data_IF_076994217310
#
_entry.id   IF_076994217310
#
_cell.length_a   1.000
_cell.length_b   1.000
_cell.length_c   1.000
_cell.angle_alpha   90.00
_cell.angle_beta   90.00
_cell.angle_gamma   90.00
#
_symmetry.space_group_name_H-M   'P 1'
#
loop_
_entity.id
_entity.type
_entity.pdbx_description
1 polymer ?
#
# COMPACT_ATOMS: atom_id res chain seq x y z
N UNK A 1 -41.02 -33.85 -54.14
CA UNK A 1 -41.30 -33.09 -53.00
C UNK A 1 -39.81 -32.44 -52.26
N UNK A 2 -40.26 -31.29 -51.67
CA UNK A 2 -39.84 -30.91 -50.63
C UNK A 2 -38.10 -29.83 -51.62
N UNK A 3 -38.88 -28.23 -51.50
CA UNK A 3 -37.53 -27.01 -51.47
C UNK A 3 -36.45 -27.31 -50.56
N UNK A 4 -35.20 -27.09 -51.56
CA UNK A 4 -33.88 -26.87 -50.59
C UNK A 4 -33.70 -25.23 -50.62
N UNK A 5 -33.44 -24.97 -49.38
CA UNK A 5 -33.85 -23.55 -48.86
C UNK A 5 -32.06 -23.19 -48.80
N UNK A 6 -32.18 -22.62 -49.33
CA UNK A 6 -30.25 -21.79 -49.21
C UNK A 6 -30.40 -20.70 -48.12
N UNK A 7 -30.13 -21.35 -46.58
CA UNK A 7 -29.27 -20.24 -45.84
C UNK A 7 -28.21 -19.59 -46.25
N UNK A 8 -28.43 -18.02 -46.15
CA UNK A 8 -26.64 -17.19 -46.63
C UNK A 8 -26.68 -16.98 -44.90
N UNK A 9 -24.80 -17.67 -44.37
CA UNK A 9 -24.48 -17.72 -43.53
C UNK A 9 -24.03 -16.24 -43.42
N UNK A 10 -24.45 -15.19 -42.46
CA UNK A 10 -24.04 -13.73 -42.20
C UNK A 10 -22.95 -14.19 -41.42
N UNK A 11 -21.69 -14.63 -41.18
CA UNK A 11 -20.18 -14.57 -40.70
C UNK A 11 -20.04 -12.95 -40.21
N UNK A 12 -20.87 -12.53 -38.98
CA UNK A 12 -20.24 -11.36 -38.64
C UNK A 12 -19.05 -11.71 -37.68
N UNK A 13 -17.97 -10.98 -37.99
CA UNK A 13 -16.51 -10.79 -37.55
C UNK A 13 -16.44 -9.81 -36.75
N UNK A 14 -17.14 -9.95 -35.45
CA UNK A 14 -16.87 -8.82 -34.00
C UNK A 14 -15.66 -8.68 -33.58
N UNK A 15 -14.92 -8.04 -34.31
CA UNK A 15 -13.69 -7.82 -33.96
C UNK A 15 -14.11 -7.19 -32.83
N UNK A 16 -13.75 -8.08 -31.20
CA UNK A 16 -14.00 -7.25 -30.00
C UNK A 16 -12.20 -6.69 -30.15
N UNK A 17 -12.18 -5.27 -30.69
CA UNK A 17 -10.33 -4.84 -29.87
C UNK A 17 -10.79 -4.20 -28.65
N UNK A 18 -9.91 -5.14 -27.68
CA UNK A 18 -9.30 -4.81 -26.32
C UNK A 18 -9.20 -3.04 -26.58
N UNK A 19 -10.12 -2.17 -26.09
CA UNK A 19 -9.44 -1.23 -25.54
C UNK A 19 -8.40 -0.94 -24.57
N UNK A 20 -7.08 -1.02 -24.93
CA UNK A 20 -6.23 -1.01 -23.92
C UNK A 20 -5.89 0.73 -23.76
N UNK A 21 -6.36 0.79 -22.52
CA UNK A 21 -6.55 2.80 -22.08
C UNK A 21 -5.21 3.14 -21.78
N UNK A 22 -4.99 4.02 -23.32
CA UNK A 22 -3.82 4.79 -22.99
C UNK A 22 -3.12 5.35 -22.25
N UNK A 23 -1.95 5.62 -21.30
CA UNK A 23 -1.69 6.37 -19.90
C UNK A 23 -0.70 6.90 -20.85
N UNK A 24 -0.50 8.47 -20.02
CA UNK A 24 0.94 8.83 -19.88
C UNK A 24 1.73 8.33 -18.43
N UNK A 25 2.44 8.13 -18.75
CA UNK A 25 3.70 7.72 -17.75
C UNK A 25 4.50 8.32 -17.52
N UNK A 26 4.75 8.91 -16.30
CA UNK A 26 5.74 10.11 -15.68
C UNK A 26 6.97 9.60 -14.27
N UNK A 27 7.73 10.28 -13.93
CA UNK A 27 8.55 9.78 -12.94
C UNK A 27 9.08 11.25 -12.87
N UNK A 28 8.98 10.81 -11.00
CA UNK A 28 9.37 11.96 -10.78
C UNK A 28 10.91 12.34 -10.23
N UNK A 29 11.99 12.80 -10.65
CA UNK A 29 13.61 12.99 -9.86
C UNK A 29 13.74 14.27 -9.19
N UNK A 30 14.46 14.05 -8.00
CA UNK A 30 15.37 15.42 -7.85
C UNK A 30 16.48 15.64 -8.58
N UNK A 31 16.76 17.34 -9.02
CA UNK A 31 16.96 17.61 -10.09
C UNK A 31 18.86 17.33 -9.45
N UNK A 32 18.97 17.04 -8.29
CA UNK A 32 20.36 17.25 -7.59
C UNK A 32 20.68 15.86 -7.06
N UNK A 33 19.65 15.35 -6.68
CA UNK A 33 20.20 14.25 -6.11
C UNK A 33 19.79 13.04 -7.42
N UNK A 34 18.94 12.55 -7.80
CA UNK A 34 18.73 11.87 -8.73
C UNK A 34 16.98 10.63 -8.76
N UNK A 35 17.32 11.18 -7.08
CA UNK A 35 16.29 10.14 -6.20
C UNK A 35 14.42 10.41 -6.65
N UNK A 36 14.10 9.38 -6.40
CA UNK A 36 12.38 9.37 -6.54
C UNK A 36 11.93 10.46 -5.71
N UNK A 37 11.02 11.75 -6.31
CA UNK A 37 10.52 12.48 -5.38
C UNK A 37 8.87 11.87 -5.00
N UNK A 38 8.87 11.17 -4.09
CA UNK A 38 8.00 10.59 -3.64
C UNK A 38 6.59 11.39 -2.94
N UNK A 39 4.82 10.66 -3.64
CA UNK A 39 3.74 11.27 -2.99
C UNK A 39 3.80 12.89 -3.58
N UNK A 40 4.72 13.36 -4.52
CA UNK A 40 4.17 14.78 -4.93
C UNK A 40 2.58 14.82 -5.53
N UNK A 41 2.32 15.54 -5.83
CA UNK A 41 0.83 16.10 -6.35
C UNK A 41 1.02 16.23 -7.86
N UNK A 42 0.38 15.13 -8.84
CA UNK A 42 0.23 15.65 -10.36
C UNK A 42 -0.66 15.96 -10.59
N UNK A 43 -1.52 17.85 -10.67
CA UNK A 43 -2.39 18.03 -11.07
C UNK A 43 -2.80 18.80 -12.50
N UNK A 44 -3.94 18.36 -13.03
CA UNK A 44 -4.50 19.07 -14.30
C UNK A 44 -4.77 20.60 -14.16
N UNK A 45 -4.20 21.74 -14.58
CA UNK A 45 -4.45 23.03 -14.26
C UNK A 45 -5.55 23.52 -14.66
N UNK A 46 -6.40 24.22 -13.47
CA UNK A 46 -8.22 24.27 -13.70
C UNK A 46 -9.13 23.34 -13.95
N UNK A 47 -8.32 22.07 -13.33
CA UNK A 47 -9.36 21.09 -13.61
C UNK A 47 -9.28 20.35 -11.64
N UNK A 48 -10.18 19.90 -11.23
CA UNK A 48 -10.49 19.25 -10.16
C UNK A 48 -9.80 17.92 -10.20
N UNK A 49 -8.59 17.20 -11.06
CA UNK A 49 -8.34 16.15 -11.25
C UNK A 49 -6.80 15.78 -10.84
N UNK A 50 -6.30 15.27 -10.25
CA UNK A 50 -4.91 15.04 -10.24
C UNK A 50 -4.59 13.51 -9.36
N UNK A 51 -3.21 13.12 -9.82
CA UNK A 51 -2.64 11.87 -8.98
C UNK A 51 -1.76 12.05 -8.34
N UNK A 52 -1.45 11.16 -7.51
CA UNK A 52 -0.20 11.50 -6.56
C UNK A 52 0.63 10.21 -7.15
N UNK A 53 1.96 11.01 -6.73
CA UNK A 53 2.78 9.76 -7.10
C UNK A 53 3.59 9.09 -6.27
N UNK A 54 3.98 7.79 -6.20
CA UNK A 54 4.13 6.69 -5.60
C UNK A 54 5.39 6.88 -5.21
N UNK A 55 6.15 5.90 -4.57
CA UNK A 55 7.49 5.55 -3.69
C UNK A 55 8.61 5.69 -4.51
N UNK A 56 8.01 5.27 -5.84
CA UNK A 56 9.38 5.29 -6.87
C UNK A 56 9.22 6.79 -7.65
N UNK A 57 8.47 7.66 -7.06
CA UNK A 57 8.36 8.44 -8.33
C UNK A 57 7.36 8.61 -9.17
N UNK A 58 6.81 7.52 -9.34
CA UNK A 58 5.91 7.20 -10.53
C UNK A 58 4.49 7.46 -10.49
N UNK A 59 3.86 8.22 -11.69
CA UNK A 59 2.55 8.73 -11.70
C UNK A 59 1.98 8.34 -13.00
N UNK A 60 0.87 8.48 -13.28
CA UNK A 60 0.03 8.07 -14.15
C UNK A 60 -0.99 8.42 -14.46
N UNK A 61 -1.36 9.30 -15.94
CA UNK A 61 -2.73 10.61 -16.21
C UNK A 61 -3.17 9.70 -17.43
N UNK A 62 -4.36 9.23 -17.08
CA UNK A 62 -4.95 8.97 -18.07
C UNK A 62 -4.75 10.07 -19.76
N UNK A 63 -5.00 9.35 -21.12
CA UNK A 63 -4.33 10.10 -22.26
C UNK A 63 -5.78 10.89 -22.13
N UNK A 64 -7.20 10.94 -22.14
CA UNK A 64 -8.04 12.02 -22.24
C UNK A 64 -7.57 13.49 -21.74
N UNK A 65 -6.10 13.45 -20.83
CA UNK A 65 -5.94 14.76 -20.09
C UNK A 65 -4.68 15.46 -21.35
N UNK A 66 -4.57 14.49 -22.50
CA UNK A 66 -3.43 14.96 -23.02
C UNK A 66 -4.01 16.14 -24.52
N UNK A 67 -4.54 17.16 -23.97
CA UNK A 67 -5.22 18.46 -24.92
C UNK A 67 -4.28 19.54 -24.83
N UNK A 68 -4.18 20.18 -25.98
CA UNK A 68 -3.17 21.24 -26.28
C UNK A 68 -3.32 22.39 -25.57
N UNK A 69 -4.33 22.80 -24.14
CA UNK A 69 -4.22 23.96 -23.58
C UNK A 69 -4.01 22.93 -22.44
N UNK A 70 -4.08 22.04 -21.99
CA UNK A 70 -3.62 21.33 -20.88
C UNK A 70 -2.14 21.60 -20.26
N UNK A 71 -2.24 22.20 -18.54
CA UNK A 71 -1.01 22.36 -18.10
C UNK A 71 -0.95 21.52 -17.14
N UNK A 72 0.02 20.19 -16.92
CA UNK A 72 0.22 19.20 -15.94
C UNK A 72 0.99 20.79 -14.73
N UNK A 73 0.27 20.85 -13.40
CA UNK A 73 1.30 21.12 -12.26
C UNK A 73 1.56 20.36 -11.38
N UNK A 74 2.92 20.26 -11.19
CA UNK A 74 3.31 19.24 -9.92
C UNK A 74 4.13 19.92 -9.08
N UNK A 75 3.67 19.57 -7.93
CA UNK A 75 3.49 20.33 -6.73
C UNK A 75 4.18 19.54 -5.58
N UNK A 76 4.85 20.00 -4.50
CA UNK A 76 5.58 19.04 -3.62
C UNK A 76 6.51 19.83 -2.31
N UNK A 77 6.65 19.75 -1.40
CA UNK A 77 6.76 20.05 0.14
C UNK A 77 8.06 20.26 -0.26
N UNK A 78 8.96 21.21 0.04
CA UNK A 78 10.67 21.71 -0.38
C UNK A 78 11.29 21.46 -1.75
N UNK A 79 9.91 21.52 -2.71
CA UNK A 79 10.75 21.63 -4.24
C UNK A 79 9.74 22.93 -4.87
N UNK A 80 10.57 23.39 -5.80
CA UNK A 80 10.08 24.35 -6.80
C UNK A 80 8.68 23.41 -7.41
N UNK A 81 7.49 24.50 -7.83
CA UNK A 81 6.70 24.02 -8.38
C UNK A 81 6.63 23.36 -9.96
N UNK A 82 6.52 22.96 -10.43
CA UNK A 82 6.90 22.15 -11.67
C UNK A 82 5.76 22.83 -12.88
N UNK A 83 5.44 23.61 -13.82
CA UNK A 83 4.83 23.59 -14.65
C UNK A 83 4.60 22.69 -16.49
N UNK A 84 3.93 21.80 -16.79
CA UNK A 84 4.60 21.38 -17.80
C UNK A 84 3.58 21.27 -19.13
N UNK A 85 3.55 21.50 -20.09
CA UNK A 85 2.58 21.41 -21.34
C UNK A 85 2.12 20.19 -21.61
N UNK A 86 1.12 19.14 -21.45
CA UNK A 86 1.25 17.82 -21.23
C UNK A 86 1.35 17.00 -22.61
N UNK A 87 1.08 18.08 -24.16
CA UNK A 87 1.35 17.47 -25.05
C UNK A 87 3.44 16.99 -24.94
N UNK A 88 3.90 17.79 -24.57
CA UNK A 88 5.41 17.48 -24.24
C UNK A 88 5.18 15.72 -23.81
N UNK A 89 4.24 15.29 -23.26
CA UNK A 89 4.72 13.74 -22.81
C UNK A 89 4.53 12.91 -23.63
N UNK A 90 5.40 12.09 -24.04
CA UNK A 90 5.21 10.87 -24.50
C UNK A 90 4.17 9.88 -24.57
N UNK A 91 3.50 9.64 -25.23
CA UNK A 91 1.97 8.67 -24.80
C UNK A 91 3.05 7.17 -24.78
N UNK A 92 2.66 6.04 -23.89
CA UNK A 92 3.08 4.59 -24.01
C UNK A 92 5.06 4.61 -23.36
N UNK A 93 5.09 5.78 -23.27
CA UNK A 93 6.67 6.01 -22.60
C UNK A 93 6.82 6.57 -21.40
N UNK A 94 7.89 5.97 -20.63
CA UNK A 94 7.74 6.91 -19.28
C UNK A 94 8.43 8.09 -18.98
N UNK A 95 7.73 9.09 -19.34
CA UNK A 95 8.37 10.77 -18.89
C UNK A 95 9.24 11.46 -17.68
N UNK A 96 10.69 11.33 -17.78
CA UNK A 96 11.30 11.80 -16.29
C UNK A 96 11.18 12.92 -16.43
N UNK A 97 10.90 13.53 -15.22
CA UNK A 97 10.84 14.35 -15.06
C UNK A 97 11.06 15.23 -13.96
N UNK A 98 12.01 16.62 -13.94
CA UNK A 98 12.94 16.84 -12.78
C UNK A 98 12.48 17.88 -11.78
N UNK A 99 12.32 17.92 -10.54
CA UNK A 99 11.97 18.83 -9.46
C UNK A 99 13.28 19.10 -8.75
N UNK A 100 12.77 21.14 -8.71
CA UNK A 100 14.37 21.64 -8.51
C UNK A 100 13.99 21.92 -6.91
N UNK A 101 14.83 21.43 -5.55
CA UNK A 101 14.59 21.97 -4.59
C UNK A 101 14.58 23.03 -4.06
N UNK A 102 13.80 23.39 -3.49
CA UNK A 102 13.38 24.86 -2.29
C UNK A 102 13.35 24.34 -1.05
N UNK A 103 14.25 25.04 -0.61
CA UNK A 103 14.91 24.86 1.12
C UNK A 103 15.36 25.78 1.56
N UNK A 104 14.90 26.60 2.51
CA UNK A 104 15.65 27.39 3.03
C UNK A 104 16.06 26.81 4.83
N UNK A 105 17.56 26.31 4.76
CA UNK A 105 17.62 25.60 6.07
C UNK A 105 18.01 26.83 6.71
N UNK A 106 16.92 26.78 8.26
CA UNK A 106 16.73 27.99 9.27
C UNK A 106 18.18 27.47 9.92
N UNK A 107 18.95 28.34 10.45
CA UNK A 107 20.04 27.93 11.04
C UNK A 107 19.49 27.44 12.31
N UNK A 108 19.96 26.50 12.76
CA UNK A 108 19.41 25.82 14.31
C UNK A 108 19.91 26.61 15.37
N UNK A 109 18.84 27.30 15.78
CA UNK A 109 18.78 28.43 17.07
C UNK A 109 19.53 27.50 18.20
N UNK A 110 21.01 27.56 18.06
CA UNK A 110 21.76 26.83 19.15
C UNK A 110 21.54 27.75 20.71
N UNK A 111 20.72 27.02 21.27
CA UNK A 111 20.46 28.17 22.75
C UNK A 111 21.68 28.17 23.51
N UNK A 112 22.23 29.34 22.90
CA UNK A 112 22.51 30.05 24.08
C UNK A 112 21.79 31.43 24.55
N UNK A 113 21.83 31.05 25.60
CA UNK A 113 21.02 32.05 26.96
C UNK A 113 21.70 33.50 26.73
N UNK A 114 21.75 34.05 25.23
CA UNK A 114 22.12 35.72 25.26
C UNK A 114 20.41 36.44 25.30
N UNK A 115 20.67 36.99 26.46
CA UNK A 115 19.30 37.85 26.86
C UNK A 115 19.02 39.50 26.15
N UNK A 116 20.20 39.25 24.78
CA UNK A 116 20.52 40.42 24.56
C UNK A 116 19.94 40.84 22.79
N UNK A 117 18.89 40.00 22.13
CA UNK A 117 18.48 40.30 20.90
C UNK A 117 16.72 40.04 21.74
N UNK A 118 15.78 41.40 20.52
CA UNK A 118 14.52 41.38 20.79
C UNK A 118 14.52 40.30 20.03
N UNK A 119 12.91 39.39 20.47
CA UNK A 119 12.16 38.60 20.87
C UNK A 119 11.03 38.82 19.85
N UNK A 120 11.31 39.61 18.66
CA UNK A 120 10.10 39.51 17.73
C UNK A 120 9.13 38.62 16.80
N UNK A 121 10.13 37.89 16.39
CA UNK A 121 9.56 36.90 15.47
C UNK A 121 9.51 35.22 15.70
N UNK A 122 10.24 35.00 16.90
CA UNK A 122 10.41 33.42 17.33
C UNK A 122 9.22 33.18 17.99
N UNK A 123 8.34 31.93 17.45
CA UNK A 123 7.22 30.98 18.04
C UNK A 123 8.11 30.01 18.19
N UNK A 124 8.21 29.23 19.43
CA UNK A 124 8.62 27.86 19.77
C UNK A 124 7.85 26.89 18.86
N UNK A 125 8.44 25.67 18.51
CA UNK A 125 7.90 24.62 17.96
C UNK A 125 6.75 24.09 18.28
N UNK A 126 6.20 24.16 19.83
CA UNK A 126 5.62 23.17 20.35
C UNK A 126 4.30 24.68 20.26
N UNK A 127 4.59 25.71 20.46
CA UNK A 127 3.43 26.59 19.96
C UNK A 127 2.76 26.96 19.10
N UNK A 128 3.12 26.70 17.29
CA UNK A 128 3.33 26.34 16.43
C UNK A 128 2.11 25.17 16.32
N UNK A 129 2.61 24.13 16.78
CA UNK A 129 1.56 22.89 16.95
C UNK A 129 0.16 22.79 17.38
N UNK A 130 0.43 23.92 18.80
CA UNK A 130 -0.57 24.07 19.76
C UNK A 130 -1.75 25.12 18.81
N UNK A 131 -1.24 26.16 18.33
CA UNK A 131 -1.84 27.15 17.36
C UNK A 131 -2.84 26.12 16.58
N UNK A 132 -1.73 25.40 15.49
CA UNK A 132 -2.42 24.70 14.49
C UNK A 132 -3.79 23.36 14.85
N UNK A 133 -3.42 23.51 16.46
CA UNK A 133 -4.43 22.06 16.82
C UNK A 133 -5.70 23.21 17.05
N UNK A 134 -5.24 24.56 17.39
CA UNK A 134 -6.35 25.08 18.25
C UNK A 134 -6.96 25.87 16.94
N UNK A 135 -6.54 26.52 15.81
CA UNK A 135 -6.94 26.50 14.67
C UNK A 135 -7.73 25.61 13.87
N UNK A 136 -7.48 23.68 14.01
CA UNK A 136 -8.41 23.00 13.75
C UNK A 136 -9.94 23.30 12.76
N UNK A 137 -11.18 23.70 13.81
CA UNK A 137 -12.09 23.82 13.13
C UNK A 137 -12.09 26.00 12.28
N UNK A 138 -11.37 26.33 12.30
CA UNK A 138 -11.32 27.09 11.13
C UNK A 138 -10.35 26.66 9.86
N UNK A 139 -9.41 26.25 10.15
CA UNK A 139 -8.92 25.66 8.60
C UNK A 139 -9.29 24.28 8.20
N UNK A 140 -10.36 23.76 8.61
CA UNK A 140 -10.66 22.22 7.99
C UNK A 140 -12.33 22.41 7.52
N UNK A 141 -13.24 21.49 7.15
CA UNK A 141 -14.17 21.85 6.84
C UNK A 141 -15.18 21.49 7.98
N UNK A 142 -15.67 21.95 8.26
CA UNK A 142 -17.26 21.54 9.34
C UNK A 142 -18.58 21.45 8.57
N UNK A 143 -18.71 21.80 6.93
CA UNK A 143 -20.01 21.29 6.17
C UNK A 143 -19.75 20.17 5.70
N UNK A 144 -20.80 19.29 5.42
CA UNK A 144 -20.86 18.12 4.03
C UNK A 144 -20.21 18.25 3.26
N UNK A 145 -19.02 17.42 2.72
CA UNK A 145 -18.42 17.47 1.44
C UNK A 145 -18.45 15.72 1.04
N UNK A 146 -17.18 15.70 -0.11
CA UNK A 146 -16.96 14.66 -0.73
C UNK A 146 -15.56 14.70 -1.15
N UNK A 147 -15.08 13.39 -1.23
CA UNK A 147 -13.70 13.42 -2.02
C UNK A 147 -13.87 12.41 -2.93
N UNK A 148 -13.55 12.26 -4.19
CA UNK A 148 -13.43 11.65 -5.32
C UNK A 148 -11.80 10.80 -5.45
N UNK A 149 -11.79 9.95 -4.94
CA UNK A 149 -10.07 9.05 -4.89
C UNK A 149 -10.39 7.75 -5.32
N UNK A 150 -8.93 7.47 -6.11
CA UNK A 150 -8.17 6.59 -5.75
C UNK A 150 -7.72 5.76 -4.31
N UNK A 151 -8.27 4.68 -4.71
CA UNK A 151 -7.78 3.82 -3.37
C UNK A 151 -7.46 2.26 -4.05
N UNK A 152 -6.31 1.90 -2.58
CA UNK A 152 -6.11 0.68 -3.02
C UNK A 152 -5.39 0.01 -1.50
N UNK A 153 -5.72 -0.90 -1.17
CA UNK A 153 -5.00 -1.58 -0.31
C UNK A 153 -4.26 -3.49 -0.75
N UNK A 154 -2.90 -3.87 -0.39
CA UNK A 154 -2.28 -4.51 -0.38
C UNK A 154 -1.43 -5.02 0.40
N UNK A 155 -1.02 -6.22 0.19
CA UNK A 155 0.49 -7.05 0.93
C UNK A 155 1.57 -6.95 0.19
N UNK A 156 2.72 -6.54 0.99
CA UNK A 156 3.96 -7.56 0.76
C UNK A 156 4.18 -8.03 1.32
N UNK A 157 4.78 -9.77 0.90
CA UNK A 157 5.06 -10.54 1.77
C UNK A 157 6.47 -11.09 0.84
N UNK A 158 8.20 -11.10 1.18
CA UNK A 158 8.94 -11.61 0.26
C UNK A 158 9.57 -11.01 -0.75
N UNK A 159 8.92 -9.62 -0.49
CA UNK A 159 9.05 -8.55 -1.64
C UNK A 159 8.14 -8.99 -2.88
N UNK A 160 6.89 -9.17 -2.71
CA UNK A 160 6.00 -9.54 -3.53
C UNK A 160 4.73 -9.07 -3.22
N UNK A 161 4.19 -8.40 -4.29
CA UNK A 161 2.42 -8.22 -4.20
C UNK A 161 1.38 -9.40 -3.91
N UNK A 162 0.68 -9.00 -2.95
CA UNK A 162 -0.15 -9.96 -2.39
C UNK A 162 -1.13 -9.12 -2.18
N UNK A 163 -2.88 -10.25 -2.80
CA UNK A 163 -3.97 -9.22 -3.16
C UNK A 163 -4.02 -8.04 -3.07
N UNK A 164 -3.59 -7.68 -4.30
CA UNK A 164 -3.57 -5.86 -4.55
C UNK A 164 -5.48 -5.79 -4.59
N UNK A 165 -5.77 -4.80 -3.95
CA UNK A 165 -7.38 -4.04 -4.20
C UNK A 165 -7.19 -2.60 -4.75
N UNK A 166 -7.92 -2.94 -5.75
CA UNK A 166 -7.68 -0.95 -5.85
C UNK A 166 -8.96 -0.35 -6.63
N UNK A 167 -9.70 0.48 -6.13
CA UNK A 167 -10.99 0.89 -6.75
C UNK A 167 -10.80 2.71 -6.77
N UNK A 168 -12.20 3.01 -6.84
CA UNK A 168 -12.40 4.20 -7.00
C UNK A 168 -13.47 4.56 -6.00
N UNK A 169 -13.35 5.37 -5.42
CA UNK A 169 -14.57 5.49 -4.16
C UNK A 169 -14.75 7.22 -4.00
N UNK A 170 -16.26 7.68 -3.56
CA UNK A 170 -16.51 8.49 -2.92
C UNK A 170 -16.67 8.68 -2.16
N UNK A 171 -15.92 9.32 -1.02
CA UNK A 171 -15.87 9.83 0.65
C UNK A 171 -17.01 10.45 0.69
N UNK A 172 -18.40 10.36 1.69
CA UNK A 172 -18.68 11.59 2.23
C UNK A 172 -18.45 11.85 3.53
N UNK A 173 -18.21 13.15 4.09
CA UNK A 173 -18.04 13.19 4.87
C UNK A 173 -18.78 14.32 5.60
N UNK A 174 -19.15 14.51 6.72
CA UNK A 174 -20.24 15.81 7.03
C UNK A 174 -19.06 16.74 8.18
N UNK A 175 -18.04 16.70 7.22
CA UNK A 175 -17.42 17.78 8.56
C UNK A 175 -16.72 17.63 9.95
N UNK A 176 -15.77 17.87 10.34
CA UNK A 176 -14.67 17.38 11.26
C UNK A 176 -15.02 17.31 12.50
N UNK A 177 -16.17 17.98 12.80
CA UNK A 177 -16.52 18.30 14.57
C UNK A 177 -18.04 16.74 14.31
N UNK A 178 -17.97 15.86 13.18
CA UNK A 178 -18.27 14.63 12.98
C UNK A 178 -17.37 13.61 13.86
N UNK A 179 -17.82 12.67 13.95
CA UNK A 179 -17.20 10.97 13.86
C UNK A 179 -16.82 10.36 12.32
N UNK A 180 -15.74 10.33 11.78
CA UNK A 180 -15.40 9.74 10.64
C UNK A 180 -16.22 8.64 10.47
N UNK A 181 -16.03 7.67 11.72
CA UNK A 181 -16.64 5.93 11.89
C UNK A 181 -18.49 5.99 11.58
N UNK A 182 -18.98 6.63 12.80
CA UNK A 182 -19.87 6.57 13.35
C UNK A 182 -21.13 7.04 13.08
N UNK A 183 -21.08 8.37 12.31
CA UNK A 183 -22.11 9.49 11.63
C UNK A 183 -22.28 8.62 10.34
N UNK A 184 -23.86 8.81 10.78
CA UNK A 184 -24.48 8.18 9.84
C UNK A 184 -24.69 8.81 8.61
N UNK A 185 -24.24 10.10 8.43
CA UNK A 185 -24.23 11.21 6.94
C UNK A 185 -22.30 10.65 6.37
N UNK A 186 -21.64 10.37 7.13
CA UNK A 186 -20.60 10.06 6.84
C UNK A 186 -20.21 8.44 5.99
N UNK A 187 -20.57 8.28 4.43
CA UNK A 187 -20.97 7.33 3.72
C UNK A 187 -19.60 6.82 2.53
N UNK A 188 -19.73 5.81 2.09
CA UNK A 188 -18.89 5.59 0.79
C UNK A 188 -19.36 5.20 -0.46
N UNK A 189 -19.71 5.66 -1.05
CA UNK A 189 -19.76 4.79 -2.54
C UNK A 189 -18.67 4.51 -3.55
N UNK A 190 -19.00 3.22 -3.71
CA UNK A 190 -17.84 2.68 -4.49
C UNK A 190 -18.30 2.64 -6.18
N UNK A 191 -17.56 3.56 -6.54
CA UNK A 191 -17.83 3.76 -8.42
C UNK A 191 -17.22 2.19 -8.97
N UNK A 192 -15.95 1.55 -8.62
CA UNK A 192 -15.11 0.66 -8.83
C UNK A 192 -14.56 0.15 -7.85
N UNK A 193 -14.81 -1.02 -8.00
CA UNK A 193 -13.24 -1.93 -6.47
C UNK A 193 -13.46 -3.51 -7.44
N UNK A 194 -11.73 -3.58 -7.57
CA UNK A 194 -11.41 -4.99 -8.37
C UNK A 194 -10.35 -5.29 -7.61
N UNK A 195 -10.14 -7.13 -7.39
CA UNK A 195 -9.04 -7.13 -6.83
C UNK A 195 -8.32 -7.74 -8.13
N UNK A 196 -6.92 -7.07 -8.32
CA UNK A 196 -5.81 -7.44 -9.24
C UNK A 196 -5.35 -8.55 -9.52
N UNK A 197 -5.92 -9.38 -10.42
CA UNK A 197 -5.35 -11.01 -10.54
C UNK A 197 -4.27 -11.37 -10.86
N UNK A 198 -3.37 -10.52 -11.37
CA UNK A 198 -2.45 -9.95 -12.01
C UNK A 198 -1.27 -10.67 -10.71
N UNK A 199 -1.54 -10.35 -9.41
CA UNK A 199 -0.80 -10.78 -8.22
C UNK A 199 -1.20 -11.70 -7.71
N UNK A 200 -0.42 -12.40 -6.46
CA UNK A 200 -0.91 -13.63 -5.77
C UNK A 200 -2.06 -13.27 -5.07
N UNK A 201 -2.69 -13.95 -4.97
CA UNK A 201 -4.13 -13.85 -3.89
C UNK A 201 -3.61 -15.01 -2.87
N UNK A 202 -3.91 -14.66 -1.69
CA UNK A 202 -4.10 -15.09 0.00
C UNK A 202 -5.03 -15.07 0.79
N UNK A 203 -5.87 -15.87 0.67
CA UNK A 203 -7.05 -15.30 1.52
C UNK A 203 -6.86 -15.54 3.34
N UNK A 204 -5.27 -16.33 3.95
CA UNK A 204 -5.17 -16.05 4.57
C UNK A 204 -4.77 -14.82 5.28
N UNK A 205 -4.49 -14.45 4.47
CA UNK A 205 -3.41 -12.37 4.76
C UNK A 205 -5.07 -11.57 4.56
N UNK A 206 -5.95 -11.75 4.06
CA UNK A 206 -7.18 -10.99 3.91
C UNK A 206 -8.12 -11.11 5.31
N UNK A 207 -7.95 -12.23 6.41
CA UNK A 207 -8.72 -11.89 7.73
C UNK A 207 -8.47 -11.35 8.39
N UNK A 208 -9.80 -10.87 9.38
CA UNK A 208 -9.89 -10.04 10.26
C UNK A 208 -8.46 -9.66 11.45
N UNK A 209 -8.39 -8.97 11.91
CA UNK A 209 -7.22 -8.96 12.63
C UNK A 209 -7.83 -9.45 14.05
N UNK A 210 -7.36 -10.39 14.56
CA UNK A 210 -7.42 -11.00 16.07
C UNK A 210 -6.89 -10.24 17.16
N UNK A 211 -5.40 -9.48 17.00
CA UNK A 211 -4.76 -9.08 17.85
C UNK A 211 -4.11 -9.98 19.11
N UNK A 212 -4.12 -11.47 18.37
CA UNK A 212 -3.72 -12.40 19.51
C UNK A 212 -3.30 -13.58 18.69
N UNK A 213 -3.70 -14.14 18.37
CA UNK A 213 -3.26 -15.90 18.02
C UNK A 213 -3.56 -15.58 16.60
N UNK A 214 -3.97 -14.76 15.38
CA UNK A 214 -4.27 -15.62 13.75
C UNK A 214 -3.58 -14.37 13.45
N UNK A 215 -3.72 -13.30 12.90
CA UNK A 215 -3.24 -11.83 12.46
C UNK A 215 -3.03 -10.89 13.72
N UNK A 216 -2.19 -10.43 13.75
CA UNK A 216 -1.59 -9.54 14.80
C UNK A 216 -0.58 -8.81 14.68
N UNK A 217 -0.48 -7.51 15.33
CA UNK A 217 0.67 -6.62 15.23
C UNK A 217 1.40 -6.78 16.39
N UNK A 218 2.95 -7.30 16.23
CA UNK A 218 3.63 -7.79 17.40
C UNK A 218 4.06 -6.76 18.42
N UNK A 219 3.60 -5.29 18.42
CA UNK A 219 4.37 -4.30 18.76
C UNK A 219 2.87 -3.76 18.87
N UNK A 220 1.64 -3.51 18.91
CA UNK A 220 0.77 -2.81 18.49
C UNK A 220 -0.53 -3.55 18.63
N UNK A 221 -1.75 -3.00 19.27
CA UNK A 221 -3.09 -3.63 18.93
C UNK A 221 -3.87 -2.85 17.90
N UNK A 222 -4.39 -3.08 17.28
CA UNK A 222 -5.29 -2.37 15.86
C UNK A 222 -7.08 -2.70 16.08
N UNK A 223 -7.38 -1.78 16.54
CA UNK A 223 -8.77 -1.87 17.07
C UNK A 223 -10.09 -2.14 16.18
N UNK A 224 -10.58 -3.21 16.76
CA UNK A 224 -11.91 -3.84 16.27
C UNK A 224 -12.68 -2.87 15.67
N UNK A 225 -12.72 -1.29 15.37
CA UNK A 225 -13.74 -0.40 15.02
C UNK A 225 -14.79 -0.87 14.16
N UNK A 226 -15.00 -2.06 13.72
CA UNK A 226 -15.98 -2.75 13.14
C UNK A 226 -15.90 -2.77 11.59
N UNK A 227 -14.59 -2.43 11.25
CA UNK A 227 -14.24 -1.97 9.96
C UNK A 227 -13.57 -2.73 8.74
N UNK A 228 -13.51 -2.48 7.84
CA UNK A 228 -12.58 -2.85 6.26
C UNK A 228 -11.27 -2.45 6.63
N UNK A 229 -10.46 -2.68 5.55
CA UNK A 229 -9.16 -1.98 5.36
C UNK A 229 -9.19 -0.32 5.09
N UNK A 230 -10.59 -0.05 4.52
CA UNK A 230 -10.90 1.68 4.33
C UNK A 230 -11.36 2.16 5.72
N UNK A 231 -11.34 1.27 6.47
CA UNK A 231 -12.39 2.39 7.58
C UNK A 231 -10.93 2.16 8.95
N UNK A 232 -10.04 0.99 8.82
CA UNK A 232 -8.93 0.89 9.18
C UNK A 232 -8.05 2.58 8.93
N UNK A 233 -7.75 3.00 7.53
CA UNK A 233 -7.31 3.68 7.09
C UNK A 233 -8.22 4.97 7.54
N UNK A 234 -9.00 5.18 7.52
CA UNK A 234 -10.10 6.16 8.04
C UNK A 234 -9.90 6.51 9.48
N UNK A 235 -9.68 5.43 10.34
CA UNK A 235 -9.54 6.14 11.75
C UNK A 235 -7.65 6.15 12.25
N UNK A 236 -7.13 5.77 11.26
CA UNK A 236 -5.19 6.31 11.15
C UNK A 236 -5.54 8.08 10.47
N UNK A 237 -6.31 8.46 10.58
CA UNK A 237 -6.41 10.49 9.91
C UNK A 237 -6.03 10.93 11.46
N UNK A 238 -4.70 10.99 12.00
CA UNK A 238 -5.30 11.44 13.50
C UNK A 238 -5.62 13.50 12.81
N UNK A 239 -5.55 13.87 11.79
CA UNK A 239 -5.94 15.38 11.70
C UNK A 239 -7.64 15.44 11.58
N UNK A 240 -7.95 14.63 10.82
CA UNK A 240 -9.34 14.41 10.73
C UNK A 240 -10.26 13.91 11.82
N UNK A 241 -9.57 13.28 13.03
CA UNK A 241 -10.18 12.74 14.07
C UNK A 241 -9.34 13.41 15.41
N UNK A 242 -9.18 14.27 15.20
CA UNK A 242 -8.56 15.29 15.96
C UNK A 242 -8.70 14.98 17.98
N UNK A 243 -10.39 15.10 17.67
CA UNK A 243 -11.39 15.26 18.96
C UNK A 243 -11.61 13.50 19.25
N UNK A 244 -11.05 13.18 19.15
CA UNK A 244 -11.17 11.03 18.71
C UNK A 244 -9.92 10.57 19.07
N UNK A 245 -9.61 9.41 19.28
CA UNK A 245 -8.29 8.33 19.81
C UNK A 245 -8.27 8.03 18.34
N UNK A 246 -7.35 8.22 18.01
CA UNK A 246 -6.51 7.59 16.79
C UNK A 246 -5.71 6.39 16.71
N UNK A 247 -4.03 6.36 16.56
CA UNK A 247 -3.55 5.79 17.16
C UNK A 247 -2.71 5.51 18.11
N UNK A 248 -1.56 4.65 18.54
CA UNK A 248 -0.63 4.71 19.42
C UNK A 248 0.20 6.03 19.49
N UNK A 249 0.53 6.60 20.69
CA UNK A 249 1.06 7.73 21.15
C UNK A 249 0.80 8.96 20.66
N UNK A 250 -0.13 8.68 19.41
CA UNK A 250 -0.88 10.29 19.64
C UNK A 250 -1.82 10.26 19.91
N UNK A 251 -2.81 9.12 20.24
CA UNK A 251 -3.98 8.83 20.91
C UNK A 251 -4.96 9.79 20.67
N UNK A 252 -5.71 11.11 21.39
CA UNK A 252 -6.69 11.71 21.24
C UNK A 252 -5.58 13.39 20.36
N UNK A 253 -5.72 13.57 19.32
CA UNK A 253 -3.97 14.72 18.65
C UNK A 253 -4.42 15.73 19.29
N UNK A 254 -5.87 16.33 19.62
CA UNK A 254 -5.85 17.34 20.50
C UNK A 254 -5.67 17.87 21.81
N UNK A 255 -5.91 16.58 22.55
CA UNK A 255 -5.93 16.82 23.95
C UNK A 255 -4.04 15.99 24.55
N UNK A 256 -4.02 14.94 23.61
CA UNK A 256 -2.66 14.58 23.56
C UNK A 256 -1.38 14.54 23.39
N UNK A 257 -1.57 14.71 21.99
CA UNK A 257 -0.29 14.98 21.13
C UNK A 257 0.49 15.86 21.23
N UNK A 258 0.53 17.15 22.36
CA UNK A 258 2.01 18.39 22.49
C UNK A 258 2.05 17.72 23.89
N UNK A 259 1.45 16.46 24.97
CA UNK A 259 2.05 16.13 25.49
C UNK A 259 3.30 15.05 25.56
N UNK A 260 2.60 14.26 24.85
CA UNK A 260 2.57 13.11 24.48
C UNK A 260 4.75 13.04 23.30
N UNK A 261 4.59 14.39 23.11
CA UNK A 261 5.72 14.53 21.91
C UNK A 261 6.64 15.82 22.58
N UNK A 262 7.91 15.38 21.94
CA UNK A 262 8.83 16.51 22.06
C UNK A 262 9.26 17.65 20.78
N UNK A 263 9.30 18.94 20.53
CA UNK A 263 9.13 19.00 19.01
C UNK A 263 9.94 20.27 18.73
N UNK A 264 10.74 20.23 17.46
CA UNK A 264 12.29 20.79 16.96
C UNK A 264 11.33 21.10 15.74
N UNK A 265 11.58 22.86 15.39
CA UNK A 265 11.90 22.93 14.37
C UNK A 265 12.98 22.87 13.98
N UNK A 266 13.23 22.30 12.25
CA UNK A 266 13.99 21.92 11.74
C UNK A 266 14.35 23.21 10.57
N UNK A 267 13.21 23.74 9.89
CA UNK A 267 13.53 23.98 8.65
C UNK A 267 12.46 24.87 7.98
N UNK A 268 12.86 26.19 7.36
CA UNK A 268 11.77 26.72 6.56
C UNK A 268 11.53 26.09 5.57
N UNK A 269 10.54 25.57 5.01
CA UNK A 269 10.09 24.97 3.67
C UNK A 269 9.68 26.08 2.66
N UNK A 270 9.11 25.24 1.37
CA UNK A 270 8.24 25.72 0.67
C UNK A 270 7.43 24.82 -0.08
N UNK A 271 5.86 25.35 -0.13
CA UNK A 271 4.97 24.07 -1.25
C UNK A 271 4.10 25.33 -1.86
N UNK A 272 4.53 25.38 -3.05
CA UNK A 272 3.58 26.53 -4.17
C UNK A 272 3.98 27.90 -3.70
N UNK A 273 5.53 28.15 -3.25
CA UNK A 273 6.52 29.35 -3.23
C UNK A 273 5.84 29.98 -1.50
N UNK A 274 4.71 29.23 -0.86
CA UNK A 274 4.20 29.28 0.19
C UNK A 274 5.03 28.89 1.56
N UNK A 275 5.75 29.82 1.98
CA UNK A 275 6.48 29.18 3.39
C UNK A 275 5.41 28.47 4.49
N UNK A 276 6.34 26.82 4.55
CA UNK A 276 5.24 25.87 5.72
C UNK A 276 6.73 25.76 6.62
N UNK A 277 6.53 25.49 7.75
CA UNK A 277 7.38 24.81 8.75
C UNK A 277 7.41 23.65 8.82
N UNK A 278 8.52 23.13 8.69
CA UNK A 278 8.96 21.54 8.95
C UNK A 278 9.51 21.62 10.54
N UNK A 279 8.50 20.65 10.98
CA UNK A 279 8.82 20.65 12.66
C UNK A 279 9.02 18.72 12.58
N UNK A 280 9.80 18.48 13.31
CA UNK A 280 10.14 17.41 13.51
C UNK A 280 9.53 16.43 15.06
N UNK A 281 9.15 16.01 15.36
CA UNK A 281 8.59 15.51 16.75
C UNK A 281 8.86 14.07 17.15
N UNK A 282 9.12 14.26 18.48
CA UNK A 282 9.51 12.56 19.02
C UNK A 282 8.41 12.25 20.40
N UNK A 283 8.12 11.33 20.40
CA UNK A 283 7.16 10.63 21.55
C UNK A 283 8.33 10.40 22.80
N UNK A 284 7.68 10.71 23.88
CA UNK A 284 7.94 10.67 25.20
C UNK A 284 8.29 8.82 25.72
N UNK A 285 9.20 8.69 26.13
CA UNK A 285 9.15 7.49 26.63
C UNK A 285 8.12 6.83 27.80
N UNK A 286 7.61 7.84 28.64
CA UNK A 286 6.52 7.74 29.61
C UNK A 286 5.22 7.49 28.33
N UNK A 287 5.16 7.73 27.36
CA UNK A 287 4.40 7.46 26.53
C UNK A 287 4.73 5.75 25.74
N UNK A 288 5.63 5.86 24.97
CA UNK A 288 5.80 4.45 24.15
C UNK A 288 6.24 3.96 24.89
N UNK A 289 6.76 3.50 26.32
CA UNK A 289 7.09 2.41 27.26
C UNK A 289 8.92 2.20 26.45
N UNK A 290 9.51 1.37 27.26
CA UNK A 290 11.03 0.97 26.83
C UNK A 290 11.01 0.11 25.79
N UNK A 291 10.47 -0.27 25.33
CA UNK A 291 10.22 -1.13 23.96
C UNK A 291 10.14 -0.71 22.60
N UNK A 292 9.41 0.44 22.63
CA UNK A 292 8.83 1.58 21.51
C UNK A 292 9.87 2.60 21.37
N UNK A 293 9.70 3.16 20.42
CA UNK A 293 9.97 5.17 20.04
C UNK A 293 8.49 4.89 19.00
N UNK A 294 8.74 6.37 19.19
CA UNK A 294 7.98 6.68 18.24
C UNK A 294 8.46 8.66 17.51
N UNK A 295 8.55 8.59 16.53
CA UNK A 295 8.96 9.92 15.74
C UNK A 295 8.18 10.48 14.14
N UNK A 296 7.99 11.40 13.86
CA UNK A 296 7.91 12.15 13.02
C UNK A 296 7.80 13.69 12.51
N UNK A 297 7.27 13.80 11.77
CA UNK A 297 7.25 15.40 11.24
C UNK A 297 6.35 16.06 10.75
N UNK A 298 5.63 17.11 11.14
CA UNK A 298 4.74 17.72 11.05
C UNK A 298 5.10 18.95 10.21
N UNK A 299 4.13 19.33 9.32
CA UNK A 299 4.19 20.58 8.06
C UNK A 299 2.88 21.63 8.17
N UNK A 300 3.58 22.58 8.71
CA UNK A 300 2.31 23.82 9.01
C UNK A 300 2.67 24.92 8.14
N UNK A 301 1.45 25.54 7.91
CA UNK A 301 1.62 26.66 7.25
C UNK A 301 2.02 27.79 8.57
N UNK A 302 2.92 28.68 7.71
CA UNK A 302 3.14 29.80 7.99
C UNK A 302 2.17 31.26 8.56
N UNK A 303 0.80 31.42 8.04
CA UNK A 303 0.17 32.07 7.65
C UNK A 303 -1.24 31.74 8.87
N UNK A 304 -1.61 30.96 8.36
CA UNK A 304 -2.96 30.57 9.07
C UNK A 304 -2.41 28.93 10.01
N UNK A 305 -1.31 28.44 10.40
CA UNK A 305 -1.32 27.39 11.30
C UNK A 305 -2.02 25.88 10.38
N UNK A 306 -2.30 26.30 9.28
CA UNK A 306 -2.66 25.58 8.63
C UNK A 306 -1.96 23.82 8.58
N UNK A 307 -2.27 22.50 8.81
CA UNK A 307 -1.86 21.26 8.78
C UNK A 307 -1.36 20.72 7.38
N UNK A 308 -0.51 20.77 6.50
CA UNK A 308 -0.36 20.69 5.68
C UNK A 308 -0.18 18.82 4.90
N UNK A 309 0.58 18.43 6.09
CA UNK A 309 1.61 17.00 6.47
C UNK A 309 1.64 16.72 7.61
N UNK A 310 1.42 15.24 7.56
CA UNK A 310 1.98 14.21 8.79
C UNK A 310 2.75 13.20 8.20
N UNK A 311 4.02 13.18 8.91
CA UNK A 311 4.10 11.87 8.60
C UNK A 311 4.32 11.53 10.06
N UNK A 312 3.79 9.70 10.15
CA UNK A 312 4.60 9.83 11.77
C UNK A 312 4.96 7.90 11.54
N UNK A 313 5.93 7.75 12.45
CA UNK A 313 6.25 6.03 12.51
C UNK A 313 6.26 5.49 13.39
N UNK A 314 6.17 4.37 14.25
CA UNK A 314 6.30 4.06 15.46
C UNK A 314 6.97 2.38 15.35
N UNK A 315 8.45 2.43 16.15
CA UNK A 315 9.50 1.54 15.84
C UNK A 315 9.40 0.81 17.38
N UNK A 316 10.27 -0.62 17.10
CA UNK A 316 10.50 -1.35 18.26
C UNK A 316 12.30 -0.58 18.68
N UNK A 317 12.52 -0.35 19.49
CA UNK A 317 13.07 0.55 20.03
C UNK A 317 14.95 0.22 19.17
N UNK A 318 15.36 -1.08 18.66
CA UNK A 318 16.27 -1.82 18.33
C UNK A 318 15.87 -2.25 16.57
N UNK A 319 14.92 -1.81 16.19
CA UNK A 319 14.47 -2.16 14.92
C UNK A 319 14.42 -0.92 13.91
N UNK A 320 15.01 -0.64 12.68
CA UNK A 320 14.90 0.71 11.95
C UNK A 320 13.70 0.50 10.91
N UNK A 321 13.41 -0.42 11.25
CA UNK A 321 11.63 -0.55 10.32
C UNK A 321 10.86 -0.04 10.98
N UNK A 322 9.82 0.54 10.78
CA UNK A 322 8.88 0.79 11.51
C UNK A 322 7.80 -0.25 11.86
N UNK A 323 6.86 -0.74 13.01
CA UNK A 323 5.99 -1.28 12.88
C UNK A 323 4.50 -0.92 12.14
N UNK A 324 4.58 0.56 12.32
CA UNK A 324 3.26 0.84 11.72
C UNK A 324 4.10 2.26 10.95
N UNK A 325 3.36 3.06 9.55
CA UNK A 325 3.93 3.82 9.47
C UNK A 325 2.67 5.21 9.01
N UNK A 326 2.15 6.08 9.18
CA UNK A 326 0.66 7.39 8.96
C UNK A 326 1.28 8.20 8.07
N UNK A 327 1.20 8.56 6.65
CA UNK A 327 1.14 9.94 6.18
C UNK A 327 0.34 10.36 5.18
N UNK A 328 -0.27 11.40 6.10
CA UNK A 328 -1.23 11.96 5.77
C UNK A 328 -1.10 13.65 5.20
N UNK A 329 -2.02 13.91 3.94
CA UNK A 329 -1.28 15.35 3.20
C UNK A 329 -2.61 16.02 3.45
N UNK A 330 -2.98 17.55 3.63
CA UNK A 330 -3.88 18.25 3.05
C UNK A 330 -3.65 19.22 2.26
N UNK A 331 -4.84 20.06 1.54
CA UNK A 331 -4.12 20.94 0.43
C UNK A 331 -5.22 21.91 0.67
N UNK A 332 -5.52 23.42 0.16
CA UNK A 332 -6.26 23.98 0.64
C UNK A 332 -6.74 24.12 -0.74
N UNK A 333 -8.09 24.21 -0.24
CA UNK A 333 -9.31 24.51 -1.38
C UNK A 333 -10.28 25.42 -1.05
N UNK A 334 -10.38 26.72 -1.95
CA UNK A 334 -11.45 27.42 -0.94
C UNK A 334 -11.69 27.96 0.87
N UNK A 335 -10.17 28.35 1.13
CA UNK A 335 -10.39 28.60 1.78
C UNK A 335 -10.19 27.71 3.12
N UNK A 336 -10.37 26.49 2.90
CA UNK A 336 -10.33 25.23 3.79
C UNK A 336 -9.29 24.06 3.27
N UNK A 337 -8.82 23.23 3.99
CA UNK A 337 -8.26 22.09 3.97
C UNK A 337 -8.43 21.02 3.47
N UNK A 338 -8.92 20.27 2.40
CA UNK A 338 -9.03 19.07 2.48
C UNK A 338 -8.17 17.62 1.71
N UNK A 339 -8.77 16.73 2.57
CA UNK A 339 -7.52 15.52 2.08
C UNK A 339 -6.96 15.46 0.98
N UNK A 340 -6.05 15.48 0.53
CA UNK A 340 -5.32 15.07 -0.67
C UNK A 340 -4.74 13.73 -0.66
N UNK A 341 -3.97 13.21 0.04
CA UNK A 341 -3.66 11.77 0.40
C UNK A 341 -3.55 11.24 1.72
N UNK A 342 -3.84 9.93 2.32
CA UNK A 342 -3.79 9.40 3.18
C UNK A 342 -3.21 7.69 2.50
N UNK A 343 -1.48 7.67 3.44
CA UNK A 343 -1.06 6.19 3.31
C UNK A 343 -1.36 5.72 5.34
N UNK A 344 -1.78 4.40 5.39
CA UNK A 344 -1.50 3.46 6.48
C UNK A 344 -0.55 2.13 6.25
N UNK A 345 0.73 2.03 6.46
CA UNK A 345 1.52 1.19 6.75
C UNK A 345 1.60 0.24 8.00
N UNK A 346 1.35 -0.99 7.95
CA UNK A 346 1.66 -1.90 9.86
C UNK A 346 2.04 -3.33 9.02
N UNK A 347 3.05 -3.73 9.53
CA UNK A 347 3.82 -5.20 9.79
C UNK A 347 2.75 -5.80 11.09
N UNK A 348 2.35 -6.90 10.03
CA UNK A 348 1.51 -7.74 10.48
C UNK A 348 1.92 -9.58 10.95
N UNK A 349 2.03 -10.24 11.84
CA UNK A 349 2.09 -11.43 12.13
C UNK A 349 0.74 -12.71 11.37
N UNK A 350 1.24 -13.29 10.87
CA UNK A 350 -0.35 -14.26 10.72
C UNK A 350 0.35 -15.85 10.35
N UNK A 351 -0.51 -16.52 11.40
CA UNK A 351 -0.36 -17.97 11.29
C UNK A 351 -1.43 -18.10 10.18
N UNK A 352 -0.16 -19.30 9.54
CA UNK A 352 -0.91 -20.20 8.50
C UNK A 352 -1.88 -20.94 8.83
N UNK A 353 -3.26 -20.66 8.32
CA UNK A 353 -4.08 -21.22 8.90
C UNK A 353 -4.47 -22.58 7.49
N UNK A 354 -3.99 -22.30 6.10
CA UNK A 354 -3.31 -23.51 5.37
C UNK A 354 -2.18 -23.81 5.65
N UNK A 355 -1.33 -24.75 6.07
CA UNK A 355 0.10 -25.31 6.07
C UNK A 355 0.06 -25.39 4.52
N UNK A 356 0.84 -25.16 4.06
CA UNK A 356 1.55 -25.96 2.32
C UNK A 356 1.89 -26.95 2.39
N UNK A 357 0.42 -27.81 2.18
CA UNK A 357 0.71 -29.39 2.17
C UNK A 357 -0.31 -30.05 0.94
N UNK A 358 0.61 -31.69 0.75
CA UNK A 358 -0.13 -32.29 -0.88
C UNK A 358 -1.38 -32.39 -0.34
N UNK A 359 -2.27 -32.59 -1.19
CA UNK A 359 -3.87 -32.29 -1.59
C UNK A 359 -3.82 -33.99 -1.79
N UNK A 360 -3.56 -34.25 -3.15
CA UNK A 360 -3.55 -35.32 -3.62
C UNK A 360 -1.62 -35.75 -4.41
N UNK A 361 -1.86 -36.92 -4.44
CA UNK A 361 -0.96 -37.82 -5.39
C UNK A 361 -1.62 -38.88 -5.99
N UNK A 362 -1.40 -38.63 -7.53
CA UNK A 362 -1.96 -39.52 -8.51
C UNK A 362 -0.61 -40.03 -9.32
N UNK A 363 -1.05 -40.88 -9.95
CA UNK A 363 0.06 -41.89 -10.96
C UNK A 363 -0.87 -42.07 -12.14
N UNK A 364 -0.22 -41.11 -13.52
CA UNK A 364 -0.56 -40.60 -14.70
C UNK A 364 0.50 -42.21 -15.48
N UNK A 365 0.16 -43.23 -15.50
CA UNK A 365 0.67 -44.24 -16.20
C UNK A 365 1.43 -43.97 -17.91
N UNK A 366 0.39 -43.23 -18.35
CA UNK A 366 0.22 -42.91 -19.91
C UNK A 366 2.04 -41.74 -19.93
N UNK A 367 1.57 -40.92 -18.90
CA UNK A 367 2.96 -39.73 -18.61
C UNK A 367 4.32 -40.42 -18.23
N UNK A 368 3.86 -42.13 -17.48
CA UNK A 368 5.19 -42.14 -16.49
C UNK A 368 5.38 -41.12 -14.56
N UNK A 369 4.70 -40.90 -14.58
CA UNK A 369 4.94 -39.86 -13.66
C UNK A 369 3.80 -39.62 -12.53
N UNK A 370 4.06 -38.76 -11.23
CA UNK A 370 3.42 -38.54 -10.56
C UNK A 370 2.88 -37.42 -10.48
N UNK A 371 1.38 -37.24 -10.53
CA UNK A 371 0.99 -35.97 -10.33
C UNK A 371 0.88 -35.37 -9.14
N UNK A 372 1.25 -34.35 -8.48
CA UNK A 372 1.48 -34.09 -7.21
C UNK A 372 0.02 -32.78 -7.04
N UNK A 373 -0.69 -32.66 -5.96
CA UNK A 373 -1.91 -31.52 -5.95
C UNK A 373 -1.25 -30.75 -5.02
N UNK A 374 -0.97 -29.56 -4.85
CA UNK A 374 -0.64 -28.79 -3.19
C UNK A 374 -1.99 -27.87 -3.08
N UNK A 375 -2.14 -27.54 -1.84
CA UNK A 375 -2.97 -26.80 -1.22
C UNK A 375 -2.93 -25.44 -1.04
N UNK A 376 -1.34 -24.59 -2.25
CA UNK A 376 -1.35 -23.22 -3.01
C UNK A 376 -0.36 -23.41 -3.67
N UNK A 377 0.07 -22.06 -4.36
CA UNK A 377 0.57 -21.92 -5.63
C UNK A 377 2.04 -22.14 -5.10
N UNK A 378 2.53 -23.21 -5.98
CA UNK A 378 4.40 -23.50 -5.51
C UNK A 378 5.52 -22.19 -6.39
N UNK A 379 6.20 -21.90 -5.11
CA UNK A 379 7.22 -21.55 -5.62
C UNK A 379 8.33 -22.29 -5.84
N UNK A 380 8.61 -22.24 -7.83
CA UNK A 380 9.24 -22.72 -9.06
C UNK A 380 10.51 -22.41 -8.74
N UNK A 381 11.07 -21.77 -7.79
CA UNK A 381 12.26 -21.90 -7.17
C UNK A 381 12.75 -22.82 -6.49
N UNK A 382 12.20 -23.44 -5.36
CA UNK A 382 12.14 -24.38 -4.90
C UNK A 382 12.05 -25.91 -5.11
N UNK A 383 11.21 -26.06 -6.13
CA UNK A 383 11.18 -27.25 -7.14
C UNK A 383 12.48 -27.68 -7.47
N UNK A 384 13.74 -26.91 -8.34
CA UNK A 384 14.74 -27.17 -8.98
C UNK A 384 15.52 -28.60 -8.61
N UNK A 385 15.54 -28.73 -7.26
CA UNK A 385 16.34 -29.97 -6.51
C UNK A 385 15.70 -31.31 -6.88
N UNK A 386 16.23 -31.73 -7.72
CA UNK A 386 15.72 -33.17 -7.67
C UNK A 386 15.48 -34.06 -6.22
N UNK A 387 16.60 -34.00 -5.55
CA UNK A 387 16.94 -34.73 -4.62
C UNK A 387 16.20 -34.23 -3.33
N UNK A 388 15.06 -33.26 -3.97
CA UNK A 388 14.04 -32.97 -2.41
C UNK A 388 12.48 -33.59 -2.85
N UNK A 389 12.70 -34.48 -3.96
CA UNK A 389 11.72 -35.50 -4.43
C UNK A 389 12.24 -36.78 -4.40
N UNK A 390 11.60 -38.01 -3.07
CA UNK A 390 11.93 -39.40 -3.03
C UNK A 390 10.49 -39.76 -3.41
N UNK A 391 10.57 -41.10 -4.11
CA UNK A 391 9.69 -41.95 -4.35
C UNK A 391 10.37 -43.35 -4.19
N UNK A 392 9.89 -44.50 -3.55
CA UNK A 392 9.95 -45.51 -3.08
C UNK A 392 8.49 -46.59 -3.94
N UNK A 393 9.04 -48.10 -4.41
CA UNK A 393 7.99 -48.41 -4.35
C UNK A 393 8.64 -49.82 -4.07
N UNK A 394 8.09 -50.54 -2.65
CA UNK A 394 8.27 -51.85 -2.11
C UNK A 394 9.94 -51.68 -1.50
N UNK A 395 10.32 -50.47 -0.86
CA UNK A 395 11.72 -50.35 -0.50
C UNK A 395 12.50 -50.08 -1.55
N UNK A 396 12.36 -50.00 -2.71
CA UNK A 396 13.38 -49.73 -3.49
C UNK A 396 12.75 -48.62 -4.30
N UNK A 397 14.13 -47.69 -4.31
CA UNK A 397 14.14 -46.08 -4.85
C UNK A 397 13.71 -45.82 -6.07
N UNK A 398 12.32 -44.96 -6.68
CA UNK A 398 12.21 -44.76 -8.01
C UNK A 398 13.31 -43.45 -8.16
N UNK A 399 14.01 -43.71 -9.55
CA UNK A 399 14.67 -43.20 -10.10
C UNK A 399 13.77 -41.97 -10.83
N UNK A 400 13.93 -40.76 -10.14
CA UNK A 400 13.34 -39.61 -10.87
C UNK A 400 14.12 -38.96 -11.57
N UNK A 401 13.59 -39.21 -12.82
CA UNK A 401 13.83 -38.51 -14.41
C UNK A 401 13.78 -36.69 -14.13
N UNK A 402 13.01 -36.58 -13.59
CA UNK A 402 12.71 -34.98 -13.98
C UNK A 402 11.17 -34.03 -13.61
N UNK A 403 11.23 -33.17 -12.42
CA UNK A 403 9.82 -32.58 -11.92
C UNK A 403 10.15 -31.02 -12.35
N UNK A 404 8.73 -30.91 -12.61
CA UNK A 404 8.28 -30.14 -13.58
C UNK A 404 6.67 -29.00 -13.12
N UNK A 405 6.83 -28.63 -13.00
CA UNK A 405 5.45 -27.29 -12.66
C UNK A 405 4.43 -27.50 -13.71
N UNK A 406 3.09 -27.66 -13.28
CA UNK A 406 2.46 -28.24 -14.73
C UNK A 406 1.01 -27.35 -14.54
N UNK A 407 0.84 -26.85 -13.31
CA UNK A 407 -0.25 -25.61 -13.22
C UNK A 407 0.07 -25.27 -11.90
N UNK A 408 0.25 -23.46 -11.57
CA UNK A 408 0.57 -23.26 -10.14
C UNK A 408 0.07 -24.04 -9.37
N UNK A 409 -0.47 -25.36 -8.53
CA UNK A 409 -0.54 -25.90 -7.84
C UNK A 409 -0.54 -27.79 -8.47
N UNK A 410 0.20 -27.70 -9.10
CA UNK A 410 0.48 -29.26 -9.05
C UNK A 410 1.50 -29.39 -10.38
N UNK A 411 2.78 -29.94 -9.74
CA UNK A 411 4.07 -30.81 -10.01
C UNK A 411 3.66 -31.90 -10.85
N UNK A 412 3.98 -31.91 -11.76
CA UNK A 412 4.34 -33.93 -12.25
C UNK A 412 6.12 -34.19 -12.00
N UNK A 413 6.25 -35.47 -11.45
CA UNK A 413 7.39 -35.65 -11.12
C UNK A 413 7.43 -36.90 -11.73
N UNK A 414 8.54 -37.03 -12.69
CA UNK A 414 8.80 -38.60 -13.85
C UNK A 414 9.68 -39.00 -13.44
N UNK A 415 9.56 -40.45 -13.57
CA UNK A 415 10.55 -41.06 -13.08
C UNK A 415 10.70 -42.13 -14.31
N UNK A 416 12.21 -43.08 -14.51
CA UNK A 416 12.61 -44.00 -14.90
C UNK A 416 12.01 -44.90 -15.38
N UNK A 417 12.08 -45.49 -16.45
CA UNK A 417 11.02 -46.81 -16.77
C UNK A 417 11.81 -48.04 -16.51
N UNK A 418 11.50 -48.68 -15.59
CA UNK A 418 11.83 -50.32 -15.23
C UNK A 418 11.00 -51.16 -14.83
N UNK A 419 9.69 -51.03 -15.01
CA UNK A 419 8.36 -51.26 -14.29
C UNK A 419 7.58 -52.10 -15.41
N UNK A 420 6.94 -53.63 -14.80
CA UNK A 420 5.82 -54.09 -15.82
C UNK A 420 3.92 -53.43 -15.41
N UNK A 421 3.46 -54.15 -16.18
CA UNK A 421 2.43 -53.44 -16.43
C UNK A 421 1.27 -53.74 -14.92
N UNK A 422 2.19 -54.66 -14.41
CA UNK A 422 1.64 -55.06 -12.82
C UNK A 422 2.08 -54.07 -11.97
N UNK A 423 3.22 -53.42 -11.81
CA UNK A 423 3.98 -52.60 -11.17
C UNK A 423 2.88 -51.24 -11.66
N UNK A 424 2.68 -50.80 -12.99
CA UNK A 424 1.45 -49.29 -13.11
C UNK A 424 0.37 -49.80 -12.67
N UNK A 425 -0.42 -50.89 -12.63
CA UNK A 425 -1.10 -51.04 -11.72
C UNK A 425 -1.68 -50.78 -10.26
N UNK A 426 -0.54 -51.32 -9.86
CA UNK A 426 -0.07 -50.72 -8.45
C UNK A 426 0.02 -49.24 -8.08
N UNK A 427 1.14 -48.86 -8.78
CA UNK A 427 1.35 -47.30 -9.00
C UNK A 427 -0.02 -46.48 -8.95
N UNK A 428 -1.15 -47.05 -9.47
CA UNK A 428 -2.61 -46.09 -9.70
C UNK A 428 -3.19 -46.41 -8.60
N UNK A 429 -2.75 -46.96 -7.48
CA UNK A 429 -3.88 -47.45 -6.02
C UNK A 429 -2.83 -47.14 -4.93
N UNK A 430 -1.17 -46.28 -5.43
CA UNK A 430 -0.15 -46.16 -4.81
C UNK A 430 -0.10 -47.10 -3.40
N UNK A 431 -0.48 -48.17 -4.10
CA UNK A 431 0.09 -49.68 -3.38
C UNK A 431 1.66 -49.66 -3.54
N UNK A 432 1.81 -49.72 -2.11
CA UNK A 432 3.68 -50.01 -1.69
C UNK A 432 4.46 -48.93 -2.44
N UNK A 433 3.68 -47.77 -2.40
CA UNK A 433 4.59 -46.04 -2.90
C UNK A 433 4.90 -45.11 -1.53
N UNK A 434 5.95 -45.29 -1.16
CA UNK A 434 6.46 -44.37 -0.12
C UNK A 434 6.52 -43.07 -0.52
N UNK A 435 6.56 -42.05 -0.62
CA UNK A 435 6.80 -41.00 -0.51
C UNK A 435 7.64 -39.82 0.40
N UNK A 436 8.37 -38.54 -0.09
CA UNK A 436 9.13 -37.73 0.41
C UNK A 436 9.33 -36.48 0.00
N UNK A 437 8.83 -35.57 0.02
CA UNK A 437 8.67 -34.54 -0.57
C UNK A 437 9.49 -32.91 0.65
N UNK A 438 10.28 -32.72 0.00
CA UNK A 438 11.21 -31.60 1.28
C UNK A 438 11.52 -30.37 0.62
N UNK A 439 11.43 -29.07 2.03
CA UNK A 439 12.71 -28.00 1.42
C UNK A 439 11.74 -27.38 0.07
N UNK A 440 10.20 -27.70 -0.46
CA UNK A 440 9.23 -27.57 -1.40
C UNK A 440 8.11 -26.38 -0.18
N UNK A 441 8.52 -25.26 -0.70
CA UNK A 441 7.46 -23.76 -0.52
C UNK A 441 6.88 -23.07 -1.44
N UNK A 442 5.62 -22.52 -1.16
CA UNK A 442 4.70 -21.95 -1.70
C UNK A 442 5.25 -20.22 -2.02
N UNK A 443 4.21 -19.79 -2.82
CA UNK A 443 4.82 -18.51 -3.32
C UNK A 443 4.73 -17.53 -2.14
N UNK A 444 4.18 -17.70 -0.93
CA UNK A 444 3.98 -16.85 0.38
C UNK A 444 5.17 -17.20 1.24
N UNK A 445 6.02 -18.34 0.78
CA UNK A 445 7.37 -18.89 1.35
C UNK A 445 7.12 -19.81 2.68
N UNK A 446 5.72 -20.69 2.82
CA UNK A 446 5.30 -21.29 4.09
C UNK A 446 6.17 -22.47 3.13
N UNK A 447 6.71 -23.24 4.07
CA UNK A 447 7.36 -24.36 4.19
C UNK A 447 6.07 -25.86 4.13
N UNK A 448 6.80 -26.75 3.46
CA UNK A 448 6.13 -28.13 3.53
C UNK A 448 5.64 -28.68 4.53
N UNK A 449 4.67 -29.16 4.91
CA UNK A 449 4.36 -29.71 6.17
C UNK A 449 4.69 -29.06 7.56
N UNK A 450 5.09 -27.60 7.32
CA UNK A 450 5.60 -26.74 8.92
C UNK A 450 4.28 -25.47 9.01
N UNK A 451 4.04 -25.42 10.48
CA UNK A 451 3.22 -24.46 10.70
C UNK A 451 4.20 -23.39 11.14
N UNK A 452 3.44 -22.30 10.07
CA UNK A 452 5.00 -21.18 10.24
C UNK A 452 3.86 -19.94 10.29
N UNK A 453 4.30 -18.71 11.21
CA UNK A 453 4.31 -17.33 10.63
C UNK A 453 4.51 -16.47 9.77
N UNK A 454 3.87 -16.06 9.11
CA UNK A 454 4.00 -15.06 8.00
C UNK A 454 3.87 -13.30 8.70
N UNK A 455 5.64 -12.98 8.45
CA UNK A 455 5.57 -11.91 8.67
C UNK A 455 5.32 -10.99 7.22
N UNK A 456 4.31 -9.91 7.28
CA UNK A 456 3.36 -9.14 6.12
C UNK A 456 3.57 -7.61 6.51
N UNK A 457 3.63 -7.20 5.35
CA UNK A 457 3.43 -5.84 5.18
C UNK A 457 1.83 -5.78 4.70
N UNK A 458 1.36 -4.84 5.68
CA UNK A 458 0.36 -4.69 4.71
C UNK A 458 0.20 -2.92 4.51
N UNK A 459 -0.24 -2.41 3.50
CA UNK A 459 -0.61 -0.97 3.20
C UNK A 459 -2.15 -0.79 2.85
N UNK A 460 -2.50 0.27 2.86
CA UNK A 460 -3.64 0.99 2.77
C UNK A 460 -3.98 2.77 2.29
N UNK A 461 -4.10 2.98 1.51
CA UNK A 461 -4.00 3.91 0.69
C UNK A 461 -4.84 4.68 -0.12
N UNK A 462 -5.49 5.95 0.30
CA UNK A 462 -6.14 6.68 -0.51
C UNK A 462 -6.00 8.30 -1.05
N UNK A 463 -6.02 8.43 -2.38
CA UNK A 463 -5.39 9.60 -2.97
C UNK A 463 -6.76 10.41 -3.82
N UNK A 464 -6.64 11.16 -2.80
CA UNK A 464 -8.05 12.56 -3.69
C UNK A 464 -8.09 12.98 -4.84
N UNK A 465 -8.74 12.75 -5.67
CA UNK A 465 -8.53 13.09 -7.25
C UNK A 465 -9.51 14.23 -7.25
N UNK A 466 -10.73 14.60 -6.55
CA UNK A 466 -11.47 15.41 -6.66
C UNK A 466 -12.26 15.90 -5.09
N UNK A 467 -12.39 16.96 -4.78
CA UNK A 467 -13.15 17.68 -3.76
C UNK A 467 -14.62 18.29 -4.27
N UNK A 468 -15.70 17.68 -3.66
CA UNK A 468 -16.82 18.70 -3.67
C UNK A 468 -17.88 19.16 -2.82
N UNK A 469 -18.18 20.13 -2.61
CA UNK A 469 -18.63 20.93 -1.45
C UNK A 469 -19.92 21.34 -1.26
#
# INVERSE_FOLDING_TARGET
MKKSFNTIIFCVITSLGFSQSQELLGQLLDSKTQQPVVFATVAVKDQNVGVIADDNGNFRLPIKYKTNDNIIVISCIGYKTLAINVNTLIVGQLNILKMVPQIESLDAVTIVANKSRPKEDYIPAKDIVKNAIFNMRVNYPTNPHSYIGYYRDYQILNKKYFNLNEGIMEEFDAGFQTNKVFYKDNQTAIYSFEQNEKFPQDSMLTVAYDNYNFKFMEAATLSDFGGNELSILNIHNAIRNYEKKSFSFVDVFKEDFLYNHEFRVTSKMYLDDKPIYEIKFYAIEQVTGVENTADGTIYIAYDTFAIHKLEYNGYLKNDQRPFYSVTVEYKPKGGKMYLNYISFYNRFKVKSGDSFKIETIEFDPSQKAFLVKFSNKIDKSTIAKKRRFKFKYNDERLKINDVKLISPRRLKVSIVNRFGDEDLANFKTLTGIEYKIRNVADLAGRQLDELSFLNVDQFREFCTTSVYK
#
